data_IF_471667754146
#
_entry.id   IF_471667754146
#
_cell.length_a   1.000
_cell.length_b   1.000
_cell.length_c   1.000
_cell.angle_alpha   90.00
_cell.angle_beta   90.00
_cell.angle_gamma   90.00
#
_symmetry.space_group_name_H-M   'P 1'
#
loop_
_entity.id
_entity.type
_entity.pdbx_description
1 polymer ?
#
# COMPACT_ATOMS: atom_id res chain seq x y z
N UNK A 1 -43.76 14.25 30.11
CA UNK A 1 -42.32 13.46 30.58
C UNK A 1 -42.31 12.76 29.24
N UNK A 2 -41.23 13.64 28.77
CA UNK A 2 -40.68 13.57 27.14
C UNK A 2 -39.32 12.49 27.87
N UNK A 3 -39.28 11.33 26.66
CA UNK A 3 -38.19 10.70 27.28
C UNK A 3 -37.08 11.60 26.32
N UNK A 4 -36.08 12.39 26.49
CA UNK A 4 -34.93 12.56 25.72
C UNK A 4 -34.44 11.58 25.40
N UNK A 5 -34.43 11.62 23.84
CA UNK A 5 -34.29 10.40 23.29
C UNK A 5 -32.72 10.23 23.46
N UNK A 6 -32.15 9.08 24.32
CA UNK A 6 -31.45 8.42 24.95
C UNK A 6 -30.61 7.59 23.65
N UNK A 7 -29.56 8.06 22.98
CA UNK A 7 -28.94 7.40 21.98
C UNK A 7 -27.50 6.13 22.87
N UNK A 8 -27.72 5.30 22.38
CA UNK A 8 -26.91 4.04 22.54
C UNK A 8 -25.96 3.78 22.32
N UNK A 9 -24.83 3.86 22.75
CA UNK A 9 -23.23 3.68 21.87
C UNK A 9 -22.49 2.73 22.33
N UNK A 10 -22.12 2.12 21.43
CA UNK A 10 -21.61 0.24 21.76
C UNK A 10 -19.97 0.65 22.16
N UNK A 11 -19.11 0.01 22.65
CA UNK A 11 -18.15 -0.79 22.38
C UNK A 11 -17.35 -1.00 21.30
N UNK A 12 -16.21 -0.38 21.26
CA UNK A 12 -15.26 -0.29 19.51
C UNK A 12 -13.92 -1.25 20.14
N UNK A 13 -13.70 -2.94 19.54
CA UNK A 13 -12.70 -3.34 19.95
C UNK A 13 -12.01 -3.75 18.60
N UNK A 14 -10.60 -2.69 18.68
CA UNK A 14 -9.74 -2.85 17.38
C UNK A 14 -8.62 -4.14 17.59
N UNK A 15 -8.59 -4.97 17.26
CA UNK A 15 -7.17 -5.92 17.36
C UNK A 15 -6.98 -5.97 15.90
N UNK A 16 -5.27 -6.04 16.24
CA UNK A 16 -4.58 -6.76 15.54
C UNK A 16 -4.10 -8.24 15.42
N UNK A 17 -4.72 -8.89 14.39
CA UNK A 17 -4.12 -10.96 14.83
C UNK A 17 -3.08 -10.40 13.68
N UNK A 18 -2.06 -11.44 14.17
CA UNK A 18 -0.92 -11.58 13.60
C UNK A 18 -0.67 -13.16 12.96
N UNK A 19 -1.48 -13.20 11.51
CA UNK A 19 -1.20 -14.99 11.35
C UNK A 19 0.21 -15.39 11.62
N UNK A 20 0.61 -16.88 11.04
CA UNK A 20 1.73 -17.36 10.30
C UNK A 20 2.47 -16.37 9.13
N UNK A 21 3.44 -16.21 9.62
CA UNK A 21 4.64 -15.58 8.93
C UNK A 21 5.18 -15.88 7.84
N UNK A 22 6.40 -15.47 7.26
CA UNK A 22 7.32 -16.12 6.17
C UNK A 22 8.58 -15.36 6.55
N UNK A 23 9.98 -16.57 6.75
CA UNK A 23 10.55 -15.53 6.57
C UNK A 23 11.24 -15.29 5.04
N UNK A 24 11.62 -13.51 5.21
CA UNK A 24 11.86 -12.89 4.32
C UNK A 24 13.37 -12.21 4.32
N UNK A 25 13.67 -11.30 3.00
CA UNK A 25 15.16 -10.28 3.43
C UNK A 25 14.85 -9.83 4.10
N UNK A 26 16.30 -9.22 4.80
CA UNK A 26 15.79 -8.31 6.62
C UNK A 26 15.72 -6.98 6.25
N UNK A 27 15.57 -6.76 5.03
CA UNK A 27 15.39 -5.05 4.57
C UNK A 27 15.43 -4.63 2.99
N UNK A 28 14.27 -3.96 2.99
CA UNK A 28 13.74 -2.90 1.26
C UNK A 28 14.63 -2.29 1.59
N UNK A 29 15.53 -2.39 0.20
CA UNK A 29 16.37 -1.12 0.09
C UNK A 29 16.18 -0.79 -1.73
N UNK A 30 15.30 -1.83 -2.22
CA UNK A 30 15.41 -1.73 -3.48
C UNK A 30 13.76 -2.00 -4.05
N UNK A 31 13.65 -1.88 -4.71
CA UNK A 31 12.04 -1.90 -5.76
C UNK A 31 12.36 -3.81 -5.81
N UNK A 32 13.51 -4.35 -6.41
CA UNK A 32 13.58 -5.95 -6.16
C UNK A 32 13.40 -6.25 -5.06
N UNK A 33 14.15 -5.29 -3.87
CA UNK A 33 13.96 -5.95 -2.30
C UNK A 33 12.30 -6.30 -2.24
N UNK A 34 11.54 -5.29 -2.64
CA UNK A 34 10.01 -5.17 -2.55
C UNK A 34 9.44 -6.37 -3.16
N UNK A 35 9.58 -6.39 -4.26
CA UNK A 35 9.08 -7.58 -5.47
C UNK A 35 9.32 -8.96 -4.83
N UNK A 36 10.35 -9.11 -4.00
CA UNK A 36 10.71 -10.50 -3.78
C UNK A 36 9.78 -10.72 -2.48
N UNK A 37 9.60 -9.77 -1.18
CA UNK A 37 8.83 -9.83 -0.16
C UNK A 37 7.44 -9.76 -0.51
N UNK A 38 6.85 -9.28 -1.85
CA UNK A 38 5.42 -9.74 -2.46
C UNK A 38 5.25 -10.78 -3.09
N UNK A 39 6.16 -11.23 -4.02
CA UNK A 39 5.87 -12.64 -4.62
C UNK A 39 6.29 -13.87 -3.57
N UNK A 40 6.73 -13.42 -2.46
CA UNK A 40 6.78 -14.92 -1.50
C UNK A 40 5.28 -14.51 -0.63
N UNK A 41 4.51 -13.95 -0.77
CA UNK A 41 3.27 -13.45 0.05
C UNK A 41 2.29 -13.65 -0.87
N UNK A 42 1.72 -13.45 -2.53
CA UNK A 42 1.50 -13.67 -3.15
C UNK A 42 1.09 -14.76 -3.85
N UNK A 43 0.63 -16.28 -3.64
CA UNK A 43 0.93 -17.56 -3.63
C UNK A 43 -0.79 -17.75 -4.46
N UNK A 44 -0.13 -18.21 -5.36
CA UNK A 44 -1.52 -18.93 -6.15
C UNK A 44 -2.02 -18.23 -6.96
N UNK A 45 -3.14 -18.61 -7.74
CA UNK A 45 -3.57 -18.09 -9.16
C UNK A 45 -4.66 -17.19 -8.55
N UNK A 46 -4.48 -15.58 -8.64
CA UNK A 46 -5.44 -14.80 -8.60
C UNK A 46 -5.86 -13.88 -9.76
N UNK A 47 -7.09 -14.05 -9.51
CA UNK A 47 -8.01 -13.86 -10.83
C UNK A 47 -8.51 -12.65 -10.65
N UNK A 48 -8.14 -11.40 -9.82
CA UNK A 48 -8.63 -10.52 -9.71
C UNK A 48 -7.91 -9.46 -9.06
N UNK A 49 -8.07 -8.17 -9.36
CA UNK A 49 -7.02 -7.21 -8.90
C UNK A 49 -6.81 -6.88 -7.43
N UNK A 50 -5.63 -6.88 -6.59
CA UNK A 50 -5.19 -7.02 -5.33
C UNK A 50 -4.48 -5.82 -5.16
N UNK A 51 -4.44 -5.15 -4.00
CA UNK A 51 -3.43 -3.97 -3.78
C UNK A 51 -3.17 -4.46 -2.27
N UNK A 52 -1.62 -4.88 -2.41
CA UNK A 52 -1.32 -5.46 -0.96
C UNK A 52 -0.35 -4.14 -0.59
N UNK A 53 0.03 -4.27 0.89
CA UNK A 53 0.58 -3.28 1.59
C UNK A 53 1.84 -3.79 2.32
N UNK A 54 2.80 -3.05 2.01
CA UNK A 54 4.09 -4.06 2.83
C UNK A 54 4.37 -2.56 3.47
N UNK A 55 4.11 -2.92 5.34
CA UNK A 55 5.14 -2.03 6.37
C UNK A 55 6.23 -2.38 6.66
N UNK A 56 6.94 -1.31 6.64
CA UNK A 56 8.40 -1.26 6.94
C UNK A 56 8.44 -0.11 8.48
N UNK A 57 9.66 -0.47 8.85
CA UNK A 57 10.14 0.64 10.61
C UNK A 57 11.63 1.18 10.11
N UNK A 58 11.70 2.25 10.92
CA UNK A 58 12.55 3.38 10.35
C UNK A 58 13.84 2.58 9.68
N UNK A 59 14.31 1.52 9.56
CA UNK A 59 15.54 0.83 9.19
C UNK A 59 14.80 -0.10 7.98
N UNK A 60 14.10 0.32 7.47
CA UNK A 60 13.17 -0.62 6.36
C UNK A 60 13.06 -1.64 6.29
N UNK A 61 13.08 -2.05 7.27
CA UNK A 61 12.99 -3.24 7.82
C UNK A 61 11.28 -4.55 7.60
N UNK A 62 10.87 -5.45 6.71
CA UNK A 62 9.16 -5.78 7.09
C UNK A 62 8.92 -5.90 8.22
N UNK A 63 7.89 -5.56 8.57
CA UNK A 63 7.01 -5.53 9.80
C UNK A 63 5.58 -6.15 9.56
N UNK A 64 5.13 -5.67 8.81
CA UNK A 64 3.80 -6.55 8.44
C UNK A 64 3.65 -6.61 7.13
N UNK A 65 2.63 -7.25 6.59
CA UNK A 65 2.24 -7.29 4.86
C UNK A 65 0.65 -7.68 4.85
N UNK A 66 -0.19 -7.07 4.07
CA UNK A 66 -1.46 -7.47 4.01
C UNK A 66 -1.74 -6.61 2.87
N UNK A 67 -3.55 -7.57 2.38
CA UNK A 67 -3.92 -7.63 1.11
C UNK A 67 -5.14 -6.06 1.31
N UNK A 68 -4.67 -5.13 1.42
CA UNK A 68 -5.53 -3.92 1.98
C UNK A 68 -6.88 -3.98 0.77
N UNK A 69 -6.75 -3.64 -0.66
CA UNK A 69 -7.54 -4.19 -1.35
C UNK A 69 -8.31 -5.15 -2.08
N UNK A 70 -9.13 -5.94 -2.37
CA UNK A 70 -9.55 -6.70 -3.40
C UNK A 70 -10.55 -6.30 -4.25
N UNK A 71 -10.38 -6.29 -5.85
CA UNK A 71 -11.09 -5.90 -7.01
C UNK A 71 -11.94 -6.51 -7.55
N UNK A 72 -12.50 -6.15 -9.01
CA UNK A 72 -12.73 -7.32 -9.99
C UNK A 72 -11.45 -7.23 -11.45
N UNK A 73 -11.79 -7.93 -12.46
CA UNK A 73 -10.80 -8.32 -13.09
C UNK A 73 -9.76 -7.16 -13.75
N UNK A 74 -10.49 -5.98 -14.10
CA UNK A 74 -9.53 -4.92 -14.48
C UNK A 74 -9.76 -3.87 -13.57
N UNK A 75 -10.38 -3.43 -12.32
CA UNK A 75 -10.64 -1.97 -11.68
C UNK A 75 -10.67 -2.49 -10.18
N UNK A 76 -9.98 -1.91 -9.68
CA UNK A 76 -9.65 -1.50 -8.37
C UNK A 76 -9.85 -0.26 -7.22
N UNK A 77 -10.98 -0.19 -6.53
CA UNK A 77 -11.14 1.15 -5.53
C UNK A 77 -10.28 0.62 -4.15
N UNK A 78 -9.43 2.27 -4.60
CA UNK A 78 -8.50 2.26 -3.09
C UNK A 78 -8.79 3.53 -2.27
N UNK A 79 -9.23 3.72 -1.42
CA UNK A 79 -9.15 4.84 -0.46
C UNK A 79 -7.79 4.79 0.58
N UNK A 80 -7.46 5.73 0.72
CA UNK A 80 -6.20 5.99 2.03
C UNK A 80 -6.80 5.25 3.16
N UNK A 81 -7.36 6.14 3.94
CA UNK A 81 -7.85 5.22 5.44
C UNK A 81 -7.86 4.09 5.26
N UNK A 82 -8.04 2.86 4.70
CA UNK A 82 -7.97 1.51 4.31
C UNK A 82 -6.50 1.31 4.47
N UNK A 83 -5.91 1.91 3.84
CA UNK A 83 -4.34 1.60 3.91
C UNK A 83 -3.95 2.06 4.62
N UNK A 84 -3.97 3.02 5.10
CA UNK A 84 -3.03 3.45 6.31
C UNK A 84 -3.80 2.79 7.77
N UNK A 85 -4.79 2.25 8.04
CA UNK A 85 -5.59 1.57 9.05
C UNK A 85 -4.42 0.72 9.19
N UNK A 86 -4.20 -0.08 8.15
CA UNK A 86 -2.91 -1.38 9.03
C UNK A 86 -1.72 -0.61 8.84
N UNK A 87 -1.27 0.48 8.37
CA UNK A 87 0.24 0.75 9.08
C UNK A 87 0.09 1.55 10.21
N UNK A 88 -0.91 2.48 10.58
CA UNK A 88 -1.50 2.45 12.16
C UNK A 88 -1.43 1.90 12.59
N UNK A 89 -1.88 0.75 12.71
CA UNK A 89 -2.44 -0.67 13.84
C UNK A 89 -0.56 -1.07 13.96
N UNK A 90 -0.31 -1.03 12.64
CA UNK A 90 1.13 -2.09 12.55
C UNK A 90 2.68 -1.07 13.09
N UNK A 91 2.54 -0.06 13.52
CA UNK A 91 3.30 1.53 13.95
C UNK A 91 4.38 1.39 12.57
N UNK A 92 4.08 1.54 11.02
CA UNK A 92 4.82 1.26 10.14
C UNK A 92 5.14 2.56 10.01
N UNK A 93 6.95 2.91 9.75
CA UNK A 93 7.64 4.21 9.42
C UNK A 93 7.33 4.53 8.13
N UNK A 94 6.99 3.75 7.17
CA UNK A 94 6.84 3.75 5.71
C UNK A 94 6.14 2.58 5.31
N UNK A 95 5.70 2.76 4.14
CA UNK A 95 5.13 1.75 3.30
C UNK A 95 5.59 1.93 1.43
N UNK A 96 5.16 0.32 1.36
CA UNK A 96 5.42 0.39 0.15
C UNK A 96 4.15 -0.56 -0.36
N UNK A 97 3.62 -0.15 -1.58
CA UNK A 97 2.41 -0.41 -2.19
C UNK A 97 2.58 -1.83 -3.33
N UNK A 98 1.84 -2.91 -3.77
CA UNK A 98 1.98 -3.31 -4.63
C UNK A 98 0.68 -3.87 -5.26
N UNK A 99 0.48 -3.53 -6.43
CA UNK A 99 -0.75 -3.85 -7.52
C UNK A 99 -0.63 -4.82 -8.30
N UNK A 100 -1.44 -5.75 -8.07
CA UNK A 100 -1.30 -6.91 -8.95
C UNK A 100 -2.36 -6.95 -9.95
N UNK A 101 -2.24 -6.76 -11.72
CA UNK A 101 -2.70 -7.05 -12.49
C UNK A 101 -2.97 -8.85 -12.83
N UNK A 102 -3.98 -8.89 -12.89
CA UNK A 102 -4.34 -10.62 -13.56
C UNK A 102 -4.07 -10.59 -15.18
N UNK A 103 -3.76 -9.28 -15.59
CA UNK A 103 -3.83 -9.58 -17.03
C UNK A 103 -2.00 -10.07 -17.18
N UNK A 104 -1.18 -9.86 -16.44
CA UNK A 104 0.57 -9.90 -15.85
C UNK A 104 0.55 -8.77 -16.38
N UNK A 105 0.58 -7.56 -17.56
CA UNK A 105 0.72 -6.40 -18.02
C UNK A 105 1.01 -5.57 -16.62
N UNK A 106 2.58 -5.57 -16.68
CA UNK A 106 2.57 -4.12 -15.20
C UNK A 106 3.10 -2.65 -15.65
N UNK A 107 1.96 -2.70 -16.78
CA UNK A 107 1.79 -0.62 -17.49
C UNK A 107 1.02 -0.72 -16.30
N UNK A 108 0.86 0.79 -15.43
CA UNK A 108 0.29 1.33 -15.24
C UNK A 108 -0.98 2.47 -15.62
N UNK A 109 -1.67 1.74 -15.16
CA UNK A 109 -3.57 2.55 -15.53
C UNK A 109 -3.22 3.91 -14.90
N UNK A 110 -4.21 5.42 -15.65
CA UNK A 110 -4.22 6.02 -14.82
C UNK A 110 -4.65 5.89 -13.55
N UNK A 111 -5.41 5.07 -12.92
CA UNK A 111 -5.92 4.84 -11.82
C UNK A 111 -5.41 4.58 -10.83
N UNK A 112 -4.23 3.42 -11.08
CA UNK A 112 -2.90 3.57 -10.04
C UNK A 112 -1.87 4.76 -10.07
N UNK A 113 -1.91 5.36 -11.09
CA UNK A 113 -1.49 6.88 -10.59
C UNK A 113 -1.87 7.91 -10.01
N UNK A 114 -2.91 7.99 -9.82
CA UNK A 114 -3.73 8.61 -8.91
C UNK A 114 -3.94 8.07 -7.13
N UNK A 115 -4.28 6.62 -7.80
CA UNK A 115 -4.16 6.57 -6.10
C UNK A 115 -3.10 6.82 -5.69
N UNK A 116 -1.67 6.27 -6.44
CA UNK A 116 -0.47 6.61 -5.54
C UNK A 116 -0.25 8.15 -5.61
N UNK A 117 -1.00 9.23 -6.17
CA UNK A 117 -0.38 10.11 -5.59
C UNK A 117 -1.21 10.92 -4.57
N UNK A 118 -2.56 10.04 -4.40
CA UNK A 118 -3.37 9.92 -2.88
C UNK A 118 -3.15 9.59 -1.74
N UNK A 119 -2.23 8.34 -2.13
CA UNK A 119 -1.88 7.74 -0.83
C UNK A 119 -0.45 8.46 -0.95
N UNK A 120 0.38 8.93 -1.23
CA UNK A 120 1.96 9.83 -1.37
C UNK A 120 1.13 11.04 -0.13
N UNK A 121 0.75 12.03 -0.54
CA UNK A 121 -0.53 13.16 -0.17
C UNK A 121 -0.84 12.48 1.48
N UNK A 122 -1.77 11.56 1.21
CA UNK A 122 -1.79 10.89 2.70
C UNK A 122 -0.33 10.83 3.82
N UNK A 123 -0.10 10.18 3.46
CA UNK A 123 1.36 9.44 3.99
C UNK A 123 2.56 10.56 4.19
N UNK A 124 2.00 11.92 3.62
CA UNK A 124 2.89 12.99 3.89
C UNK A 124 2.58 13.54 5.38
N UNK A 125 0.81 13.69 5.34
CA UNK A 125 0.36 14.23 6.49
C UNK A 125 0.21 13.26 7.63
N UNK A 126 0.35 12.50 7.28
CA UNK A 126 0.47 11.21 8.50
C UNK A 126 1.59 10.73 9.14
N UNK A 127 2.50 11.33 8.42
CA UNK A 127 4.44 11.14 8.69
C UNK A 127 4.39 9.60 8.45
N UNK A 128 3.55 8.98 7.31
CA UNK A 128 3.90 7.71 7.37
C UNK A 128 4.28 7.34 5.43
N UNK A 129 5.60 7.42 5.00
CA UNK A 129 5.84 7.38 3.73
C UNK A 129 5.48 6.61 3.03
N UNK A 130 5.09 6.79 1.78
CA UNK A 130 5.05 5.50 0.88
C UNK A 130 6.47 5.57 -0.28
N UNK A 131 6.93 4.84 0.03
CA UNK A 131 8.54 4.68 -0.50
C UNK A 131 8.41 4.86 -2.42
N UNK A 132 7.38 3.34 -2.25
CA UNK A 132 7.22 3.29 -3.49
C UNK A 132 5.90 2.42 -3.89
N UNK A 133 5.68 2.28 -5.41
CA UNK A 133 4.41 1.31 -5.80
C UNK A 133 4.93 0.76 -6.68
N UNK A 134 5.05 -0.31 -6.34
CA UNK A 134 4.79 -1.69 -7.58
C UNK A 134 3.57 -2.30 -8.42
N UNK A 135 3.78 -2.12 -9.41
CA UNK A 135 2.87 -2.56 -10.61
C UNK A 135 3.03 -3.92 -11.22
N UNK A 136 2.61 -4.77 -10.39
CA UNK A 136 2.88 -6.54 -10.44
C UNK A 136 2.21 -7.10 -11.48
N UNK A 137 3.29 -8.27 -12.51
CA UNK A 137 2.98 -8.83 -13.94
C UNK A 137 2.82 -9.85 -13.72
N UNK A 138 3.22 -10.84 -14.61
CA UNK A 138 2.82 -12.08 -14.74
C UNK A 138 4.64 -12.38 -14.06
N UNK A 139 4.66 -14.03 -13.52
CA UNK A 139 6.21 -13.91 -12.65
C UNK A 139 6.66 -12.95 -12.19
N UNK A 140 8.19 -12.44 -12.80
CA UNK A 140 8.99 -11.67 -12.17
C UNK A 140 8.78 -10.18 -12.38
N UNK A 141 7.80 -10.05 -13.60
CA UNK A 141 7.88 -8.58 -14.54
C UNK A 141 7.20 -7.86 -13.51
N UNK A 142 7.77 -6.75 -13.09
CA UNK A 142 7.06 -5.55 -12.60
C UNK A 142 7.66 -4.17 -13.27
N UNK A 143 6.91 -3.12 -12.65
CA UNK A 143 6.89 -1.89 -12.80
C UNK A 143 7.12 -0.66 -11.58
N UNK A 144 8.78 -0.43 -11.11
CA UNK A 144 8.27 0.76 -9.96
C UNK A 144 7.65 1.77 -10.58
N UNK A 145 6.78 2.29 -9.88
CA UNK A 145 6.20 3.76 -10.24
C UNK A 145 7.18 4.63 -9.94
N UNK A 146 8.22 5.03 -9.01
CA UNK A 146 9.40 5.85 -8.50
C UNK A 146 10.03 5.59 -9.66
N UNK A 147 11.14 4.29 -9.56
CA UNK A 147 12.00 4.06 -11.38
C UNK A 147 11.49 4.82 -12.59
N UNK A 148 10.28 4.54 -12.90
CA UNK A 148 9.92 5.08 -13.93
C UNK A 148 9.60 6.44 -13.91
N UNK A 149 9.73 7.14 -12.62
CA UNK A 149 9.39 8.89 -12.80
C UNK A 149 8.07 9.13 -12.40
N UNK A 150 7.02 8.25 -12.48
CA UNK A 150 5.75 8.68 -11.97
C UNK A 150 5.74 9.44 -11.12
N UNK A 151 6.19 8.71 -10.04
CA UNK A 151 6.40 9.33 -8.35
C UNK A 151 8.11 10.07 -8.07
N UNK A 152 8.07 11.03 -8.02
CA UNK A 152 9.08 11.54 -7.47
C UNK A 152 9.22 11.75 -5.82
N UNK A 153 10.18 11.53 -4.87
CA UNK A 153 9.91 11.96 -3.71
C UNK A 153 9.30 13.33 -3.53
N UNK A 154 8.22 13.92 -2.80
CA UNK A 154 7.70 14.73 -2.21
C UNK A 154 8.80 15.90 -1.84
N UNK A 155 10.05 15.58 -1.47
CA UNK A 155 11.45 16.39 -1.20
C UNK A 155 11.65 17.32 -2.40
N UNK A 156 11.16 17.46 -3.88
CA UNK A 156 11.69 18.22 -4.78
C UNK A 156 10.67 19.48 -5.44
N UNK A 157 9.65 19.38 -4.44
CA UNK A 157 8.57 21.00 -4.87
C UNK A 157 8.53 21.81 -3.85
N UNK A 158 9.59 22.33 -3.14
CA UNK A 158 9.81 23.24 -2.56
C UNK A 158 10.75 24.35 -3.87
N UNK A 159 10.64 24.02 -4.63
CA UNK A 159 11.16 25.35 -5.73
C UNK A 159 10.75 25.50 -7.24
N UNK A 160 9.05 25.04 -7.45
CA UNK A 160 8.71 25.79 -8.84
C UNK A 160 7.56 26.95 -8.43
N UNK A 161 7.45 27.61 -7.95
CA UNK A 161 6.52 29.00 -8.56
C UNK A 161 7.54 28.67 -9.95
N UNK A 162 5.94 29.33 -10.36
CA UNK A 162 5.84 29.39 -12.21
C UNK A 162 5.50 28.22 -12.80
N UNK A 163 4.33 28.04 -13.07
CA UNK A 163 3.10 28.04 -14.07
C UNK A 163 1.82 28.00 -13.72
#
# INVERSE_FOLDING_TARGET
MENSQLQYVEFVRLELIREKGFYTQPKVESPEDALAVFRQFLTGEMDREHLVLLCLDTKHRPTAIQVVAVGTLDSLLVHPREVFKTAILTNAASIVCAHWHPSGDPEPSLDDVKITYRLMQAGELLGIKVLDHLILGAEDNYLSLKESGVISSLATTRGRSDL
#
